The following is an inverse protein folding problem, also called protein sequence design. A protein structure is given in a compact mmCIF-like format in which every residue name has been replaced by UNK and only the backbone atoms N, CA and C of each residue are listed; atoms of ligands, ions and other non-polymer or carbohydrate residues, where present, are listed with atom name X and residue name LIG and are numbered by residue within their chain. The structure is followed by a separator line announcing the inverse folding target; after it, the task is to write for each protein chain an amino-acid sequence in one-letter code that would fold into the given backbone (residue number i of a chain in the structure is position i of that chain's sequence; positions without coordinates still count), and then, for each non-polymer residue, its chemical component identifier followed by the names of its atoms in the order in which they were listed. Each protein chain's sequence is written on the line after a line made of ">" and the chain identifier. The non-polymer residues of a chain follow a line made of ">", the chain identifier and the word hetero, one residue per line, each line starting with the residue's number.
data_IF_223129576214
#
_entry.id   IF_223129576214
#
_cell.length_a   1.000
_cell.length_b   1.000
_cell.length_c   1.000
_cell.angle_alpha   90.00
_cell.angle_beta   90.00
_cell.angle_gamma   90.00
#
_symmetry.space_group_name_H-M   'P 1'
#
loop_
_entity.id
_entity.type
_entity.pdbx_description
1 polymer ?
#
# COMPACT_ATOMS: atom_id res chain seq x y z
N UNK A 1 4.17 -2.09 7.49
CA UNK A 1 3.70 -1.94 8.68
C UNK A 1 2.64 -2.46 9.44
N UNK A 2 1.68 -3.61 9.32
CA UNK A 2 0.94 -4.07 10.34
C UNK A 2 1.64 -5.87 9.48
N UNK A 3 2.52 -6.30 8.57
CA UNK A 3 2.77 -7.19 8.35
C UNK A 3 1.16 -8.26 7.77
N UNK A 4 0.51 -7.60 7.11
CA UNK A 4 -0.67 -8.06 6.39
C UNK A 4 -1.97 -8.20 7.21
N UNK A 5 -1.71 -7.78 8.37
CA UNK A 5 -2.78 -7.97 9.44
C UNK A 5 -4.03 -7.21 8.74
N UNK A 6 -3.58 -5.72 8.86
CA UNK A 6 -4.76 -4.90 8.20
C UNK A 6 -4.35 -4.66 6.34
N UNK A 7 -5.09 -5.12 6.01
CA UNK A 7 -5.53 -4.97 4.24
C UNK A 7 -6.07 -3.96 4.05
N UNK A 8 -4.89 -3.71 2.33
CA UNK A 8 -5.46 -2.39 1.64
C UNK A 8 -6.97 -2.66 0.67
N UNK A 9 -8.14 -1.85 1.04
CA UNK A 9 -9.45 -2.20 0.58
C UNK A 9 -9.04 -1.85 -0.85
N UNK A 10 -9.90 -2.59 -1.67
CA UNK A 10 -9.93 -1.79 -3.29
C UNK A 10 -11.53 -1.17 -3.21
N UNK A 11 -10.94 -0.14 -3.98
CA UNK A 11 -12.50 0.32 -4.00
C UNK A 11 -12.44 1.30 -5.61
N UNK A 12 -13.93 1.21 -5.75
CA UNK A 12 -13.91 2.03 -7.07
C UNK A 12 -14.91 3.06 -7.36
N UNK A 13 -15.52 4.10 -7.64
CA UNK A 13 -16.25 5.29 -8.15
C UNK A 13 -17.37 4.83 -9.24
N UNK A 14 -18.17 4.57 -9.19
CA UNK A 14 -19.48 4.68 -10.07
C UNK A 14 -20.00 6.05 -10.64
N UNK A 15 -19.82 6.43 -11.87
CA UNK A 15 -20.64 7.56 -12.18
C UNK A 15 -22.08 7.50 -12.44
N UNK A 16 -23.46 8.13 -12.20
CA UNK A 16 -24.69 7.19 -11.71
C UNK A 16 -25.93 8.18 -13.33
N UNK A 17 -24.97 9.10 -13.91
CA UNK A 17 -24.73 9.89 -15.12
C UNK A 17 -26.04 10.81 -15.11
N UNK A 18 -26.92 10.86 -13.77
CA UNK A 18 -28.12 11.96 -13.69
C UNK A 18 -27.87 13.24 -12.86
N UNK A 19 -26.54 12.93 -11.37
CA UNK A 19 -26.47 14.46 -10.83
C UNK A 19 -25.08 13.99 -10.45
N UNK A 20 -24.55 15.23 -10.48
CA UNK A 20 -23.24 15.86 -9.94
C UNK A 20 -22.95 14.80 -8.78
N UNK A 21 -21.36 14.38 -8.44
CA UNK A 21 -21.05 14.04 -7.49
C UNK A 21 -19.72 14.83 -6.92
N UNK A 22 -20.15 15.03 -5.84
CA UNK A 22 -18.34 15.65 -5.18
C UNK A 22 -17.97 15.16 -3.69
N UNK A 23 -16.63 15.14 -4.11
CA UNK A 23 -16.07 14.51 -2.46
C UNK A 23 -14.89 14.66 -2.20
N UNK A 24 -14.37 14.67 -1.06
CA UNK A 24 -13.18 15.32 -0.61
C UNK A 24 -12.18 14.24 0.30
N UNK A 25 -11.08 13.99 -0.35
CA UNK A 25 -9.98 12.73 0.02
C UNK A 25 -9.48 13.28 0.98
N UNK A 26 -8.70 12.86 2.01
CA UNK A 26 -7.13 13.08 2.35
C UNK A 26 -6.59 11.67 2.43
N UNK A 27 -4.90 11.97 2.08
CA UNK A 27 -4.47 10.58 1.55
C UNK A 27 -3.31 11.01 2.75
N UNK A 28 -3.38 10.55 3.99
CA UNK A 28 -1.92 10.64 4.79
C UNK A 28 -1.02 9.61 4.55
N UNK A 29 0.31 10.26 4.55
CA UNK A 29 1.65 9.58 3.97
C UNK A 29 2.84 9.59 4.87
N UNK A 30 3.40 9.25 5.00
CA UNK A 30 5.20 9.27 5.69
C UNK A 30 6.10 10.41 4.70
N UNK A 31 7.02 10.41 5.80
CA UNK A 31 8.37 11.17 5.05
C UNK A 31 8.52 10.53 3.85
N UNK A 32 8.96 11.06 2.95
CA UNK A 32 9.83 10.16 1.42
C UNK A 32 10.68 9.73 2.27
N UNK A 33 11.78 9.66 2.82
CA UNK A 33 12.54 9.66 3.12
C UNK A 33 12.19 7.69 4.51
N UNK A 34 11.19 7.90 4.85
CA UNK A 34 10.85 6.92 5.93
C UNK A 34 10.99 5.60 5.24
N UNK A 35 11.15 4.78 5.91
CA UNK A 35 11.36 3.13 5.71
C UNK A 35 10.16 2.20 6.51
N UNK A 36 9.75 1.96 5.48
CA UNK A 36 8.25 0.94 5.08
C UNK A 36 8.79 -0.43 5.76
N UNK A 37 8.45 -1.24 7.17
CA UNK A 37 8.92 -2.07 7.47
C UNK A 37 7.40 -2.77 8.02
N UNK A 38 7.44 -4.15 8.54
CA UNK A 38 6.30 -4.14 9.61
C UNK A 38 6.98 -3.80 10.68
N UNK A 39 6.01 -3.23 12.03
CA UNK A 39 6.24 -2.85 12.77
C UNK A 39 7.18 -3.45 13.98
N UNK A 40 8.98 -3.88 14.70
CA UNK A 40 8.56 -4.80 15.49
C UNK A 40 8.46 -5.36 16.24
N UNK A 41 6.91 -4.52 17.42
CA UNK A 41 5.90 -4.45 18.39
C UNK A 41 5.18 -5.61 17.48
N UNK A 42 4.26 -5.90 16.44
CA UNK A 42 3.81 -6.45 15.72
C UNK A 42 4.59 -7.64 15.09
N UNK A 43 5.12 -7.85 14.98
CA UNK A 43 6.02 -9.11 14.70
C UNK A 43 5.92 -10.37 15.28
N UNK A 44 6.20 -10.22 16.47
CA UNK A 44 6.31 -12.11 17.88
C UNK A 44 6.76 -12.92 17.00
N UNK A 45 8.01 -12.76 16.42
CA UNK A 45 8.76 -13.84 16.13
C UNK A 45 8.68 -14.38 14.77
N UNK A 46 7.35 -13.73 13.93
CA UNK A 46 6.67 -14.12 12.75
C UNK A 46 8.03 -13.80 11.69
N UNK A 47 8.04 -13.39 10.36
CA UNK A 47 8.85 -13.28 9.61
C UNK A 47 8.38 -12.27 8.46
N UNK A 48 8.90 -10.90 8.27
CA UNK A 48 8.23 -9.80 7.42
C UNK A 48 7.75 -10.61 5.45
N UNK A 49 6.23 -10.25 5.58
CA UNK A 49 6.19 -10.64 4.44
C UNK A 49 5.88 -10.13 3.20
N UNK A 50 7.05 -8.84 3.73
CA UNK A 50 7.12 -7.83 2.77
C UNK A 50 8.54 -7.12 2.68
N UNK A 51 9.27 -7.11 1.78
CA UNK A 51 10.66 -6.69 1.61
C UNK A 51 10.75 -4.96 2.33
N UNK A 52 11.81 -4.76 2.71
CA UNK A 52 11.95 -3.30 3.05
C UNK A 52 12.16 -2.11 2.04
N UNK A 53 11.38 -1.02 2.01
CA UNK A 53 11.55 -0.19 0.94
C UNK A 53 10.84 1.14 1.32
N UNK A 54 11.51 2.59 0.97
CA UNK A 54 11.19 3.84 0.98
C UNK A 54 9.90 3.93 0.51
N UNK A 55 9.27 4.86 1.66
CA UNK A 55 7.76 5.52 0.96
C UNK A 55 8.17 6.00 -0.58
N UNK A 56 8.88 7.11 -0.69
CA UNK A 56 9.74 7.72 -2.19
C UNK A 56 9.49 6.54 -3.30
N UNK A 57 10.26 5.28 -3.22
CA UNK A 57 10.15 4.02 -3.78
C UNK A 57 9.09 3.35 -4.29
N UNK A 58 7.88 2.85 -3.08
CA UNK A 58 6.61 3.01 -3.26
C UNK A 58 5.81 3.71 -3.89
N UNK A 59 6.06 5.15 -3.77
CA UNK A 59 5.18 6.62 -4.58
C UNK A 59 5.93 6.28 -5.95
N UNK A 60 6.74 6.00 -6.46
CA UNK A 60 7.50 6.30 -7.52
C UNK A 60 6.91 4.66 -8.71
N UNK A 61 7.30 3.87 -8.08
CA UNK A 61 6.46 2.53 -8.71
C UNK A 61 5.01 2.84 -8.67
N UNK A 62 4.16 3.19 -7.85
CA UNK A 62 2.95 3.68 -7.99
C UNK A 62 2.83 4.32 -9.54
N UNK A 63 3.27 5.40 -9.43
CA UNK A 63 3.62 6.40 -10.98
C UNK A 63 3.38 5.61 -12.32
N UNK A 64 4.42 4.27 -12.05
CA UNK A 64 4.58 3.74 -13.38
C UNK A 64 4.11 2.41 -12.94
N UNK A 65 2.42 2.63 -12.69
CA UNK A 65 1.94 1.14 -13.50
C UNK A 65 0.26 1.73 -13.20
N UNK A 66 -0.27 0.73 -13.61
CA UNK A 66 -2.26 1.31 -14.25
C UNK A 66 -2.84 1.16 -12.32
N UNK A 67 -3.93 1.32 -12.27
CA UNK A 67 -4.92 2.18 -11.21
C UNK A 67 -5.22 0.93 -10.30
N UNK A 68 -5.33 -0.36 -11.40
CA UNK A 68 -5.65 -1.75 -10.99
C UNK A 68 -5.10 -2.25 -10.73
N UNK A 69 -3.57 -2.38 -10.16
CA UNK A 69 -2.19 -3.15 -10.28
C UNK A 69 -2.38 -3.58 -9.03
N UNK A 70 -1.97 -4.71 -8.40
CA UNK A 70 -1.48 -4.84 -7.32
C UNK A 70 -0.13 -4.27 -6.77
N UNK A 71 0.13 -3.18 -6.79
CA UNK A 71 1.20 -2.53 -6.31
C UNK A 71 1.94 -2.65 -5.37
N UNK A 72 1.39 -3.33 -3.96
CA UNK A 72 2.48 -3.90 -3.25
C UNK A 72 2.61 -5.05 -3.27
N UNK A 73 2.36 -6.21 -4.37
CA UNK A 73 3.02 -7.60 -4.92
C UNK A 73 4.41 -7.39 -5.12
N UNK A 74 4.88 -6.28 -5.90
CA UNK A 74 6.40 -6.46 -6.42
C UNK A 74 7.43 -6.20 -4.43
N UNK A 75 6.56 -5.95 -3.70
CA UNK A 75 7.58 -5.93 -2.38
C UNK A 75 7.33 -6.62 -1.41
N UNK A 76 6.23 -8.04 -1.98
CA UNK A 76 6.39 -9.40 -1.41
C UNK A 76 7.58 -10.42 -1.45
N UNK A 77 7.55 -10.45 -0.31
CA UNK A 77 9.08 -12.03 0.08
C UNK A 77 8.03 -13.09 -0.89
N UNK A 78 8.70 -13.42 -1.74
CA UNK A 78 8.51 -14.68 -1.84
C UNK A 78 8.67 -15.55 -0.62
N UNK A 79 8.06 -16.57 -0.15
CA UNK A 79 8.31 -17.95 0.95
C UNK A 79 9.19 -18.40 -0.01
N UNK A 80 10.71 -18.34 0.76
CA UNK A 80 11.25 -19.84 0.63
C UNK A 80 10.81 -20.86 0.19
N UNK A 81 10.42 -21.94 -1.18
CA UNK A 81 9.76 -23.35 -0.72
C UNK A 81 10.86 -24.13 -0.45
#
# INVERSE_FOLDING_TARGET
>A
MTNGRFKSVRHRVLANGINPRLSMIYFGGPPLSEKIAPLPSLMKGNESLYKEFTWFEYKNSTYGTRLADNRLGNYERIAAS
#
